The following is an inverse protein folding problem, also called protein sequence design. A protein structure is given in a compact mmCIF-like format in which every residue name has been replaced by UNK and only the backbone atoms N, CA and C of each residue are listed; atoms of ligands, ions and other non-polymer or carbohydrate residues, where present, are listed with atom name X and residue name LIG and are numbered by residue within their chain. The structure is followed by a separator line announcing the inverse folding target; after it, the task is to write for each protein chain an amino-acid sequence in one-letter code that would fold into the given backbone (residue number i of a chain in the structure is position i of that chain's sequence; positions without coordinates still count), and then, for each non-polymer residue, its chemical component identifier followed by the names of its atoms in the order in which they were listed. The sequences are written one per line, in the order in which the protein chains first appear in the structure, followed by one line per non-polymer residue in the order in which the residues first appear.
data_IF_523680134469
#
_entry.id   IF_523680134469
#
_cell.length_a   1.000
_cell.length_b   1.000
_cell.length_c   1.000
_cell.angle_alpha   90.00
_cell.angle_beta   90.00
_cell.angle_gamma   90.00
#
_symmetry.space_group_name_H-M   'P 1'
#
loop_
_entity.id
_entity.type
_entity.pdbx_description
1 polymer ?
#
# COMPACT_ATOMS: atom_id res chain seq x y z
N UNK A 1 -1.24 28.90 1.50
CA UNK A 1 -3.02 28.14 2.41
C UNK A 1 -2.15 26.96 3.00
N UNK A 2 -3.33 26.30 4.11
CA UNK A 2 -3.48 25.06 4.50
C UNK A 2 -4.28 24.09 3.53
N UNK A 3 -3.55 23.12 2.95
CA UNK A 3 -3.92 22.26 1.91
C UNK A 3 -5.13 21.55 2.79
N UNK A 4 -6.13 21.44 1.78
CA UNK A 4 -7.49 20.33 2.29
C UNK A 4 -7.52 18.95 2.23
N UNK A 5 -7.67 18.63 2.84
CA UNK A 5 -7.69 16.68 3.06
C UNK A 5 -7.93 16.23 1.52
N UNK A 6 -9.43 16.94 0.49
CA UNK A 6 -9.36 16.39 -1.02
C UNK A 6 -8.58 16.65 -1.73
N UNK A 7 -7.60 17.59 -1.43
CA UNK A 7 -6.57 18.29 -2.33
C UNK A 7 -5.21 17.18 -1.86
N UNK A 8 -4.80 16.91 -0.16
CA UNK A 8 -3.57 15.83 -0.24
C UNK A 8 -3.90 14.70 -0.70
N UNK A 9 -5.29 14.19 -0.53
CA UNK A 9 -5.86 12.75 -0.91
C UNK A 9 -5.26 12.24 -2.44
N UNK A 10 -6.12 14.01 -3.17
CA UNK A 10 -5.62 13.88 -5.01
C UNK A 10 -4.35 13.73 -5.11
N UNK A 11 -3.12 14.76 -4.56
CA UNK A 11 -1.78 14.35 -4.84
C UNK A 11 -1.27 13.03 -4.49
N UNK A 12 -1.85 12.16 -3.65
CA UNK A 12 -1.65 11.25 -3.28
C UNK A 12 -1.89 10.19 -4.50
N UNK A 13 -3.26 10.41 -4.50
CA UNK A 13 -3.51 9.39 -5.90
C UNK A 13 -2.89 9.37 -7.03
N UNK A 14 -2.54 11.17 -7.57
CA UNK A 14 -1.68 11.28 -8.44
C UNK A 14 -0.17 10.91 -8.62
N UNK A 15 0.30 10.46 -7.41
CA UNK A 15 1.28 9.97 -6.98
C UNK A 15 1.53 8.13 -6.97
N UNK A 16 0.46 7.46 -6.68
CA UNK A 16 -0.18 6.36 -7.10
C UNK A 16 0.30 6.09 -8.45
N UNK A 17 -0.67 6.64 -8.84
CA UNK A 17 -0.87 6.49 -10.75
C UNK A 17 0.45 6.47 -11.03
N UNK A 18 1.60 7.69 -11.35
CA UNK A 18 2.82 7.31 -11.25
C UNK A 18 3.36 6.33 -11.05
N UNK A 19 3.85 6.11 -9.77
CA UNK A 19 4.10 5.24 -9.54
C UNK A 19 3.97 3.49 -9.75
N UNK A 20 2.55 3.47 -10.36
CA UNK A 20 2.07 2.32 -11.02
C UNK A 20 2.11 1.79 -12.81
N UNK A 21 1.99 3.16 -13.41
CA UNK A 21 2.11 2.78 -14.25
C UNK A 21 3.28 2.36 -15.08
N UNK A 22 3.13 1.03 -16.05
CA UNK A 22 3.52 -0.02 -16.36
C UNK A 22 3.94 -1.42 -15.49
N UNK A 23 3.30 -1.26 -14.49
CA UNK A 23 3.63 -2.46 -13.54
C UNK A 23 2.31 -2.86 -13.41
N UNK A 24 1.93 -4.13 -13.57
CA UNK A 24 1.18 -4.42 -14.26
C UNK A 24 0.48 -5.58 -12.84
N UNK A 25 -0.49 -5.42 -11.86
CA UNK A 25 -1.30 -5.64 -10.83
C UNK A 25 -0.86 -5.22 -9.75
N UNK A 26 0.10 -4.12 -9.49
CA UNK A 26 0.57 -3.99 -8.86
C UNK A 26 0.07 -2.65 -8.40
N UNK A 27 -0.82 -1.54 -8.71
CA UNK A 27 -1.82 -0.80 -7.90
C UNK A 27 -2.31 -1.00 -6.53
N UNK A 28 -2.72 -2.17 -6.23
CA UNK A 28 -3.27 -2.74 -5.07
C UNK A 28 -2.51 -2.35 -3.83
N UNK A 29 -0.78 -2.82 -4.23
CA UNK A 29 0.66 -2.95 -2.73
C UNK A 29 0.55 -1.30 -2.94
N UNK A 30 0.50 -0.44 -4.05
CA UNK A 30 0.87 1.00 -3.90
C UNK A 30 -0.36 1.81 -3.01
N UNK A 31 -1.33 1.44 -3.56
CA UNK A 31 -2.81 1.95 -2.52
C UNK A 31 -2.66 1.35 -1.51
N UNK A 32 -2.21 0.18 -0.81
CA UNK A 32 -2.22 -0.31 0.34
C UNK A 32 -0.96 0.50 1.43
N UNK A 33 0.08 0.22 0.43
CA UNK A 33 1.34 1.60 1.36
C UNK A 33 1.01 2.73 1.46
N UNK A 34 0.12 3.58 0.67
CA UNK A 34 -0.38 4.95 1.12
C UNK A 34 -1.03 4.91 2.04
N UNK A 35 -1.97 3.90 2.46
CA UNK A 35 -2.92 3.74 3.38
C UNK A 35 -2.38 3.57 4.77
N UNK A 36 -1.37 2.41 4.84
CA UNK A 36 -0.32 2.32 6.04
C UNK A 36 0.46 3.54 6.26
N UNK A 37 0.85 4.45 5.47
CA UNK A 37 1.65 5.63 5.93
C UNK A 37 0.49 6.21 6.27
N UNK A 38 -0.83 6.96 5.73
CA UNK A 38 -1.56 7.71 6.56
C UNK A 38 -1.83 7.22 7.61
N UNK A 39 -2.30 6.16 7.57
CA UNK A 39 -2.59 5.70 9.50
C UNK A 39 -1.04 5.39 10.12
N UNK A 40 -0.35 5.68 9.74
CA UNK A 40 1.39 5.37 10.68
C UNK A 40 1.15 4.07 10.75
N UNK A 41 0.85 3.10 10.50
CA UNK A 41 1.48 1.53 10.69
C UNK A 41 2.52 0.70 9.15
N UNK A 42 2.81 -0.07 9.14
CA UNK A 42 3.45 -0.65 8.32
C UNK A 42 3.17 -1.99 7.65
N UNK A 43 3.26 -1.84 6.87
CA UNK A 43 3.03 -3.44 5.92
C UNK A 43 4.23 -4.64 5.31
N UNK A 44 3.82 -5.71 5.24
CA UNK A 44 4.17 -7.16 5.25
C UNK A 44 3.39 -7.03 3.79
N UNK A 45 4.79 -7.47 3.03
CA UNK A 45 4.61 -8.16 1.60
C UNK A 45 4.87 -9.30 1.21
N UNK A 46 3.74 -10.33 1.12
CA UNK A 46 4.45 -11.76 1.02
C UNK A 46 4.23 -12.60 -0.79
N UNK A 47 5.12 -12.64 -0.96
CA UNK A 47 5.06 -13.47 -2.64
C UNK A 47 6.50 -14.05 -2.85
N UNK A 48 6.42 -14.84 -4.27
CA UNK A 48 7.79 -14.95 -4.57
C UNK A 48 8.10 -14.23 -5.24
N UNK A 49 9.99 -14.18 -5.44
CA UNK A 49 10.55 -13.50 -6.17
C UNK A 49 10.27 -12.97 -7.09
N UNK A 50 10.77 -11.94 -7.64
CA UNK A 50 10.41 -11.52 -8.96
C UNK A 50 9.05 -10.68 -9.52
N UNK A 51 8.31 -10.71 -8.50
CA UNK A 51 7.10 -9.64 -8.70
C UNK A 51 6.75 -8.26 -8.29
N UNK A 52 7.96 -7.75 -8.72
CA UNK A 52 8.03 -6.20 -8.18
C UNK A 52 7.90 -5.62 -6.91
N UNK A 53 7.81 -6.19 -6.16
CA UNK A 53 7.74 -5.74 -4.65
C UNK A 53 8.63 -4.46 -4.60
N UNK A 54 9.82 -4.84 -4.29
CA UNK A 54 10.69 -3.59 -4.33
C UNK A 54 10.66 -2.41 -5.32
N UNK A 55 10.50 -3.01 -6.47
CA UNK A 55 9.93 -1.32 -8.21
C UNK A 55 8.86 -0.64 -7.92
N UNK A 56 7.62 -1.35 -7.20
CA UNK A 56 6.50 -0.73 -6.70
C UNK A 56 6.86 0.39 -5.23
N UNK A 57 7.69 -0.17 -4.21
CA UNK A 57 7.68 0.83 -3.19
C UNK A 57 8.44 1.76 -3.58
N UNK A 58 9.50 1.53 -4.46
CA UNK A 58 10.85 2.33 -4.52
C UNK A 58 10.62 3.63 -5.70
N UNK A 59 9.20 2.78 -6.26
CA UNK A 59 8.85 3.88 -7.44
C UNK A 59 7.52 4.86 -6.49
N UNK A 60 7.03 4.75 -5.26
CA UNK A 60 5.81 5.23 -4.61
C UNK A 60 7.16 6.12 -3.45
N UNK A 61 7.87 5.60 -3.11
CA UNK A 61 8.80 6.73 -2.49
C UNK A 61 9.34 7.94 -3.60
N UNK A 62 9.91 7.52 -4.40
CA UNK A 62 10.24 8.56 -5.09
C UNK A 62 8.59 9.32 -5.86
N UNK A 63 7.94 8.92 -6.10
CA UNK A 63 6.60 9.80 -6.71
C UNK A 63 6.16 10.81 -5.28
N UNK A 64 6.62 10.14 -4.14
CA UNK A 64 5.99 11.37 -2.54
C UNK A 64 7.68 12.45 -2.45
N UNK A 65 8.88 11.87 -2.91
CA UNK A 65 9.56 12.82 -2.47
C UNK A 65 10.46 12.42 -0.57
N UNK A 66 11.16 11.75 -0.32
CA UNK A 66 11.87 11.76 0.64
C UNK A 66 12.92 11.23 0.90
N UNK A 67 13.01 11.00 2.16
CA UNK A 67 14.52 10.20 2.53
C UNK A 67 13.87 8.80 2.28
N UNK A 68 14.62 7.51 1.34
CA UNK A 68 13.57 6.47 1.36
C UNK A 68 14.96 5.46 1.38
N UNK A 69 14.88 4.66 1.99
CA UNK A 69 16.51 3.29 2.53
C UNK A 69 15.51 2.42 2.35
N UNK A 70 16.33 1.55 1.05
CA UNK A 70 16.26 0.08 0.95
C UNK A 70 17.49 -0.86 1.11
N UNK A 71 17.17 -1.74 1.93
CA UNK A 71 18.13 -2.70 2.23
C UNK A 71 17.57 -4.37 1.93
N UNK A 72 18.23 -5.63 1.56
CA UNK A 72 17.95 -6.79 0.98
C UNK A 72 18.93 -7.38 2.40
N UNK A 73 18.03 -7.93 3.64
CA UNK A 73 18.52 -8.59 4.76
C UNK A 73 18.72 -9.87 4.26
N UNK A 74 19.83 -10.25 5.10
CA UNK A 74 20.82 -11.68 5.07
C UNK A 74 21.00 -12.08 6.05
N UNK A 75 21.59 -13.32 6.34
CA UNK A 75 21.62 -13.79 7.81
C UNK A 75 23.33 -13.18 8.47
N UNK A 76 24.01 -12.76 7.46
CA UNK A 76 25.37 -12.00 7.94
C UNK A 76 25.30 -10.50 7.78
N UNK A 77 23.94 -10.24 7.78
CA UNK A 77 23.99 -8.22 7.53
C UNK A 77 24.30 -7.91 9.03
N UNK A 78 25.16 -6.96 9.04
CA UNK A 78 25.61 -6.55 10.31
C UNK A 78 24.67 -5.55 10.86
N UNK A 79 24.04 -5.27 11.91
CA UNK A 79 23.39 -3.92 12.12
C UNK A 79 23.78 -2.42 11.65
N UNK A 80 25.39 -2.51 11.56
CA UNK A 80 26.19 -1.51 10.87
C UNK A 80 25.48 -0.85 9.46
N UNK A 81 24.79 -1.91 9.09
CA UNK A 81 24.76 -1.93 7.43
C UNK A 81 23.37 -1.23 7.51
N UNK A 82 22.42 -1.31 8.32
CA UNK A 82 20.96 -0.46 8.25
C UNK A 82 21.19 0.71 9.26
N UNK A 83 21.60 0.62 10.57
CA UNK A 83 21.61 1.56 11.75
C UNK A 83 23.09 2.88 11.22
N UNK A 84 23.61 1.99 11.08
CA UNK A 84 25.22 3.05 10.73
C UNK A 84 26.49 2.65 11.70
N UNK A 85 27.37 2.94 10.99
CA UNK A 85 28.93 2.64 12.14
C UNK A 85 28.55 3.48 13.35
N UNK A 86 29.95 3.05 14.58
CA UNK A 86 30.12 3.53 15.19
C UNK A 86 30.92 4.72 14.87
N UNK A 87 30.70 5.71 15.37
CA UNK A 87 31.37 7.59 15.05
C UNK A 87 32.48 6.93 15.97
N UNK A 88 33.79 6.78 15.29
CA UNK A 88 35.30 6.34 15.75
C UNK A 88 35.92 7.89 16.33
N UNK A 89 35.24 9.14 16.31
CA UNK A 89 35.40 10.58 17.60
C UNK A 89 35.38 10.40 18.41
N UNK A 90 33.91 10.15 18.48
CA UNK A 90 33.16 10.26 19.55
C UNK A 90 33.60 9.01 20.58
N UNK A 91 33.86 7.68 19.95
CA UNK A 91 34.29 6.38 20.62
C UNK A 91 35.98 6.89 21.68
N UNK A 92 36.67 7.63 21.10
CA UNK A 92 38.24 8.10 21.64
C UNK A 92 37.33 8.66 22.81
N UNK A 93 36.69 9.72 22.84
CA UNK A 93 36.53 10.38 23.68
C UNK A 93 35.14 9.83 24.97
N UNK A 94 35.25 8.11 25.03
CA UNK A 94 34.58 6.98 25.63
C UNK A 94 33.15 7.59 25.42
N UNK A 95 32.70 7.90 24.38
CA UNK A 95 31.25 8.02 23.77
C UNK A 95 30.51 7.11 22.61
N UNK A 96 29.72 5.96 23.29
CA UNK A 96 29.56 4.88 21.95
C UNK A 96 28.16 5.75 21.35
N UNK A 97 28.64 6.33 20.14
CA UNK A 97 27.26 7.30 19.12
C UNK A 97 27.52 6.45 17.48
N UNK A 98 26.23 6.38 17.03
CA UNK A 98 26.22 6.28 15.96
C UNK A 98 26.08 6.80 15.20
N UNK A 99 26.69 7.17 13.65
CA UNK A 99 26.90 7.83 12.64
C UNK A 99 25.46 7.22 11.70
N UNK A 100 24.32 7.99 11.40
CA UNK A 100 22.98 7.89 11.11
C UNK A 100 22.92 8.46 9.84
N UNK A 101 23.24 8.92 9.43
CA UNK A 101 23.61 9.83 8.00
C UNK A 101 23.67 9.28 6.70
N UNK A 102 22.25 8.87 6.18
CA UNK A 102 21.46 8.14 5.02
C UNK A 102 21.01 6.77 5.61
N UNK A 103 21.19 6.53 6.90
CA UNK A 103 21.07 5.10 7.28
C UNK A 103 19.06 5.08 7.76
N UNK A 104 18.88 3.65 7.84
CA UNK A 104 17.40 3.47 8.15
C UNK A 104 17.12 4.30 9.40
N UNK A 105 17.45 4.93 10.44
CA UNK A 105 17.12 5.88 10.89
C UNK A 105 16.40 6.87 10.52
N UNK A 106 17.26 7.88 9.69
CA UNK A 106 16.45 9.09 9.28
C UNK A 106 15.74 8.84 8.28
N UNK A 107 15.50 7.20 7.16
CA UNK A 107 14.38 6.99 6.39
C UNK A 107 13.10 7.91 6.84
N UNK A 108 12.21 8.43 6.09
CA UNK A 108 10.74 8.51 5.93
C UNK A 108 9.85 7.32 5.15
N UNK A 109 10.76 6.85 4.62
CA UNK A 109 10.39 5.59 4.15
C UNK A 109 11.24 4.62 3.68
N UNK A 110 11.02 3.10 4.31
CA UNK A 110 11.49 2.02 4.27
C UNK A 110 11.58 1.01 3.61
N UNK A 111 12.31 0.29 2.82
CA UNK A 111 11.93 -0.60 2.30
C UNK A 111 12.67 -2.07 2.36
N UNK A 112 12.65 -2.79 3.70
CA UNK A 112 13.09 -4.28 4.27
C UNK A 112 13.15 -5.50 3.15
N UNK A 113 13.67 -6.00 2.01
CA UNK A 113 13.49 -7.33 1.45
C UNK A 113 13.98 -8.20 2.28
N UNK A 114 13.57 -9.63 2.36
CA UNK A 114 13.60 -10.76 3.22
C UNK A 114 13.98 -10.45 4.73
N UNK A 115 12.78 -9.79 5.14
CA UNK A 115 12.96 -9.09 6.44
C UNK A 115 13.12 -10.24 7.73
N UNK A 116 12.70 -11.42 7.25
CA UNK A 116 12.86 -12.60 8.13
C UNK A 116 14.31 -13.04 8.42
N UNK A 117 15.30 -12.67 7.64
CA UNK A 117 16.95 -13.45 7.70
C UNK A 117 17.54 -12.63 8.42
N UNK A 118 16.84 -11.40 8.94
CA UNK A 118 18.11 -10.68 9.93
C UNK A 118 18.24 -11.24 11.57
N UNK A 119 19.22 -10.85 11.45
CA UNK A 119 19.54 -11.49 13.30
C UNK A 119 19.00 -11.11 13.96
N UNK A 120 18.60 -12.07 14.93
CA UNK A 120 17.71 -11.26 16.25
C UNK A 120 18.39 -9.93 16.74
N UNK A 121 19.39 -9.23 16.44
CA UNK A 121 20.08 -7.93 17.34
C UNK A 121 19.58 -7.00 15.96
N UNK A 122 19.30 -7.46 14.67
CA UNK A 122 19.02 -6.25 13.91
C UNK A 122 17.29 -6.32 14.12
N UNK A 123 16.67 -7.32 14.37
CA UNK A 123 14.93 -7.39 14.42
C UNK A 123 14.36 -6.75 15.56
N UNK A 124 15.15 -6.49 16.64
CA UNK A 124 15.24 -6.52 18.50
C UNK A 124 15.47 -4.66 18.05
N UNK A 125 16.51 -4.48 17.28
CA UNK A 125 16.56 -2.64 16.89
C UNK A 125 15.00 -2.16 16.08
N UNK A 126 14.42 -3.17 15.23
CA UNK A 126 13.83 -2.61 14.18
C UNK A 126 12.05 -2.66 14.83
N UNK A 127 12.15 -3.52 16.04
CA UNK A 127 11.18 -3.27 17.09
C UNK A 127 10.85 -1.82 17.58
N UNK A 128 12.04 -1.49 17.87
CA UNK A 128 11.94 0.37 18.61
C UNK A 128 11.42 1.29 17.33
N UNK A 129 12.24 0.50 16.27
CA UNK A 129 11.76 1.77 14.92
C UNK A 129 10.18 1.81 14.49
N UNK A 130 9.92 0.17 14.66
CA UNK A 130 8.48 -0.24 13.62
C UNK A 130 7.56 0.59 15.21
N UNK A 131 7.73 0.17 16.24
CA UNK A 131 6.68 0.71 17.25
C UNK A 131 6.49 1.91 17.68
N UNK A 132 8.01 2.39 18.37
CA UNK A 132 7.77 3.56 19.21
C UNK A 132 8.62 4.81 17.81
N UNK A 133 8.66 4.80 17.16
CA UNK A 133 9.86 5.70 15.94
C UNK A 133 10.43 5.93 16.59
N UNK A 134 11.71 5.28 17.49
CA UNK A 134 12.89 5.78 18.14
C UNK A 134 14.06 4.70 17.88
N UNK A 135 15.24 5.14 17.47
CA UNK A 135 15.75 4.27 17.51
C UNK A 135 17.36 4.63 18.81
N UNK A 136 17.53 3.56 19.49
CA UNK A 136 18.33 3.42 20.46
C UNK A 136 19.47 2.50 20.25
N UNK A 137 20.88 2.84 20.25
CA UNK A 137 22.10 2.37 20.37
C UNK A 137 23.56 3.18 20.63
N UNK A 138 24.07 2.68 22.24
CA UNK A 138 24.59 3.12 22.74
C UNK A 138 24.36 4.84 23.81
N UNK A 139 24.74 5.57 23.29
CA UNK A 139 24.08 7.03 23.49
C UNK A 139 23.39 7.69 22.64
N UNK A 140 23.36 6.93 21.55
CA UNK A 140 22.16 7.34 20.44
C UNK A 140 21.12 7.34 20.78
N UNK A 141 20.59 8.44 20.46
CA UNK A 141 18.75 8.27 21.16
C UNK A 141 18.14 9.23 20.19
N UNK A 142 17.16 8.71 19.35
CA UNK A 142 16.67 9.77 18.19
C UNK A 142 15.42 9.05 17.77
N UNK A 143 14.67 10.37 17.81
CA UNK A 143 13.39 10.17 16.94
C UNK A 143 13.49 9.74 15.45
N UNK A 144 12.76 8.45 15.01
CA UNK A 144 12.77 8.27 13.47
C UNK A 144 11.80 9.59 12.50
N UNK A 145 11.57 9.37 11.71
CA UNK A 145 10.69 10.43 10.90
C UNK A 145 10.04 9.06 9.79
N UNK A 146 10.27 8.09 10.52
CA UNK A 146 9.99 6.80 9.84
C UNK A 146 8.38 6.93 9.51
N UNK A 147 7.56 7.09 8.26
CA UNK A 147 6.03 7.00 7.97
C UNK A 147 5.77 5.80 7.91
N UNK A 148 6.37 5.16 7.25
CA UNK A 148 6.25 3.50 6.30
C UNK A 148 7.10 2.75 6.27
N UNK A 149 7.36 1.73 7.11
CA UNK A 149 7.96 0.46 6.36
C UNK A 149 7.36 -0.92 5.95
N UNK A 150 8.04 -0.72 4.73
CA UNK A 150 7.32 -2.04 4.04
C UNK A 150 8.70 -3.00 4.03
N UNK A 151 7.83 -4.08 4.72
CA UNK A 151 8.96 -5.66 4.86
C UNK A 151 8.52 -6.42 3.45
N UNK A 152 9.77 -6.96 2.87
CA UNK A 152 8.97 -8.02 2.08
C UNK A 152 9.76 -9.59 2.58
N UNK A 153 8.77 -10.36 2.37
CA UNK A 153 9.19 -12.05 1.69
C UNK A 153 8.83 -12.88 1.29
N UNK A 154 9.42 -14.18 0.76
CA UNK A 154 8.87 -15.50 -0.02
C UNK A 154 7.47 -15.36 0.56
N UNK A 155 7.36 -16.17 1.95
CA UNK A 155 7.28 -16.84 2.78
C UNK A 155 6.52 -16.42 4.30
N UNK A 156 5.47 -16.33 5.10
CA UNK A 156 5.19 -16.32 6.64
C UNK A 156 6.19 -17.13 7.33
N UNK A 157 6.66 -16.56 8.62
CA UNK A 157 7.63 -17.27 9.40
C UNK A 157 7.05 -18.72 9.59
N UNK A 158 7.25 -19.81 10.15
CA UNK A 158 6.67 -20.96 11.23
C UNK A 158 7.31 -20.57 12.55
N UNK A 159 8.46 -20.08 12.74
CA UNK A 159 9.21 -19.96 14.13
C UNK A 159 8.35 -18.98 15.15
N UNK A 160 7.92 -18.56 16.31
CA UNK A 160 6.69 -18.13 16.78
C UNK A 160 7.79 -16.54 17.47
N UNK A 161 8.86 -16.46 17.47
CA UNK A 161 9.47 -15.29 17.49
C UNK A 161 9.42 -14.39 16.70
N UNK A 162 9.82 -14.94 15.21
CA UNK A 162 9.44 -13.85 13.73
C UNK A 162 7.78 -14.21 13.48
N UNK A 163 7.12 -14.86 13.92
CA UNK A 163 5.62 -14.64 14.01
C UNK A 163 5.20 -13.40 14.60
N UNK A 164 5.84 -13.71 16.05
CA UNK A 164 5.75 -12.23 16.69
C UNK A 164 6.17 -10.94 16.17
N UNK A 165 7.32 -11.09 15.48
CA UNK A 165 7.85 -10.10 14.89
C UNK A 165 7.07 -9.21 13.66
N UNK A 166 6.58 -10.47 12.51
CA UNK A 166 5.57 -10.27 11.39
C UNK A 166 4.48 -9.56 12.03
N UNK A 167 3.80 -9.62 13.46
CA UNK A 167 2.80 -9.29 14.06
C UNK A 167 2.98 -7.61 13.92
N UNK A 168 3.64 -7.01 13.69
CA UNK A 168 4.49 -5.73 14.31
C UNK A 168 3.71 -4.85 12.53
N UNK A 169 3.82 -5.47 11.82
CA UNK A 169 3.15 -5.19 10.27
C UNK A 169 1.44 -5.27 10.36
N UNK A 170 1.37 -3.86 10.43
CA UNK A 170 -0.24 -4.41 10.35
C UNK A 170 -1.01 -4.91 9.14
N UNK A 171 -0.72 -4.37 8.11
CA UNK A 171 -1.33 -4.55 6.89
C UNK A 171 -0.10 -5.96 6.52
N UNK A 172 -0.77 -7.34 6.23
CA UNK A 172 -0.34 -7.85 5.48
C UNK A 172 -1.31 -7.80 3.59
N UNK A 173 -0.03 -8.67 2.74
CA UNK A 173 -0.46 -8.13 1.38
C UNK A 173 0.40 -9.24 0.99
N UNK A 174 -0.63 -10.53 -0.01
CA UNK A 174 0.15 -11.25 -0.47
C UNK A 174 -0.29 -11.12 -2.08
N UNK A 175 1.14 -10.87 -2.63
CA UNK A 175 1.48 -10.74 -4.33
C UNK A 175 1.48 -11.94 -4.87
N UNK A 176 0.76 -12.28 -5.84
CA UNK A 176 1.16 -13.21 -6.81
C UNK A 176 1.71 -13.22 -8.16
N UNK A 177 2.66 -13.83 -8.99
CA UNK A 177 2.74 -13.31 -10.27
C UNK A 177 1.79 -12.80 -11.62
N UNK A 178 2.07 -12.35 -12.07
CA UNK A 178 1.19 -11.59 -13.47
C UNK A 178 0.38 -13.10 -13.94
N UNK A 179 -0.83 -13.07 -14.10
CA UNK A 179 -1.76 -14.25 -14.54
C UNK A 179 -1.44 -14.38 -16.28
N UNK A 180 -1.13 -15.46 -16.19
CA UNK A 180 -0.66 -15.44 -18.39
C UNK A 180 -1.83 -15.11 -19.40
N UNK A 181 -2.50 -14.72 -18.38
CA UNK A 181 -3.58 -13.69 -20.06
C UNK A 181 -3.12 -12.14 -19.81
N UNK A 182 -2.34 -11.52 -19.18
CA UNK A 182 -1.54 -10.23 -19.03
C UNK A 182 -0.17 -10.41 -19.20
N UNK A 183 0.78 -11.15 -19.70
CA UNK A 183 1.85 -11.29 -20.09
C UNK A 183 2.17 -10.03 -21.13
N UNK A 184 1.43 -9.85 -22.12
CA UNK A 184 1.51 -9.05 -23.14
C UNK A 184 1.29 -7.66 -22.62
N UNK A 185 0.77 -7.50 -22.00
CA UNK A 185 0.64 -6.25 -20.59
C UNK A 185 2.33 -6.29 -19.83
N UNK A 186 2.51 -7.32 -19.17
CA UNK A 186 3.30 -7.56 -18.60
C UNK A 186 4.66 -6.89 -19.51
N UNK A 187 4.79 -7.31 -20.44
CA UNK A 187 6.35 -7.18 -21.33
C UNK A 187 6.11 -5.83 -22.02
N UNK A 188 5.18 -5.48 -22.30
CA UNK A 188 5.18 -4.27 -22.60
C UNK A 188 5.20 -2.72 -21.63
N UNK A 189 4.46 -2.88 -20.70
CA UNK A 189 4.98 -2.45 -19.57
C UNK A 189 6.11 -2.57 -18.54
N UNK A 190 6.80 -3.60 -18.77
CA UNK A 190 7.92 -3.94 -18.56
C UNK A 190 8.90 -3.25 -19.05
N UNK A 191 9.08 -2.64 -20.24
CA UNK A 191 9.85 -2.14 -21.28
C UNK A 191 9.79 -1.00 -21.34
N UNK A 192 8.56 -0.57 -20.47
CA UNK A 192 8.20 1.33 -20.68
C UNK A 192 8.82 1.61 -19.38
N UNK A 193 8.46 1.14 -18.21
CA UNK A 193 9.01 1.25 -16.87
C UNK A 193 10.47 1.13 -16.97
N UNK A 194 11.11 0.60 -17.59
CA UNK A 194 13.06 0.73 -18.03
C UNK A 194 13.33 1.87 -18.74
N UNK A 195 12.51 2.45 -19.57
CA UNK A 195 12.69 3.57 -20.03
C UNK A 195 12.51 4.96 -19.06
N UNK A 196 11.34 4.74 -18.20
CA UNK A 196 10.90 6.35 -18.02
C UNK A 196 11.18 6.26 -16.40
N UNK A 197 11.35 7.09 -15.83
CA UNK A 197 12.12 7.75 -14.41
C UNK A 197 10.34 8.28 -13.72
N UNK A 198 10.49 8.10 -12.50
CA UNK A 198 9.15 8.49 -11.65
C UNK A 198 9.64 9.90 -11.61
N UNK A 199 8.11 10.64 -11.97
CA UNK A 199 8.11 12.08 -11.47
C UNK A 199 7.39 12.36 -10.18
N UNK A 200 8.14 13.38 -8.97
CA UNK A 200 7.71 13.57 -8.00
C UNK A 200 6.14 14.36 -8.38
N UNK A 201 5.32 13.55 -8.04
CA UNK A 201 4.01 14.35 -8.19
C UNK A 201 3.03 14.86 -6.94
N UNK A 202 3.73 14.34 -5.88
CA UNK A 202 2.95 14.96 -4.40
C UNK A 202 4.52 15.01 -3.70
N UNK A 203 4.27 15.67 -2.30
CA UNK A 203 5.15 16.23 -1.07
C UNK A 203 4.59 15.00 0.46
N UNK A 204 5.77 14.81 0.98
CA UNK A 204 4.99 13.93 1.99
C UNK A 204 4.48 15.27 2.83
N UNK A 205 4.64 16.49 2.73
CA UNK A 205 3.23 17.61 3.68
C UNK A 205 1.90 17.15 3.06
N UNK A 206 1.63 15.86 2.27
CA UNK A 206 0.19 16.05 1.57
C UNK A 206 0.11 14.87 2.66
N UNK A 207 0.88 13.83 3.28
CA UNK A 207 0.59 12.92 3.95
C UNK A 207 0.73 13.45 5.58
N UNK A 208 1.28 14.54 6.02
CA UNK A 208 1.07 14.84 7.12
C UNK A 208 -0.09 15.81 7.50
N UNK A 209 -0.44 16.79 6.68
CA UNK A 209 -1.82 16.66 6.30
C UNK A 209 -3.28 15.62 6.68
N UNK A 210 -3.26 14.18 6.03
CA UNK A 210 -4.23 13.46 6.54
C UNK A 210 -3.76 12.86 7.52
N UNK A 211 -2.30 12.54 8.22
CA UNK A 211 -1.93 12.01 9.47
C UNK A 211 -2.56 12.57 10.80
N UNK A 212 -2.55 13.98 10.53
CA UNK A 212 -2.74 15.06 11.41
C UNK A 212 -4.51 14.51 12.04
N UNK A 213 -5.31 14.47 10.54
CA UNK A 213 -6.87 14.31 10.56
C UNK A 213 -7.09 12.74 11.14
N UNK A 214 -6.08 11.56 11.44
CA UNK A 214 -6.66 10.54 11.42
C UNK A 214 -7.24 10.49 12.87
N UNK A 215 -6.38 11.29 13.64
CA UNK A 215 -6.79 10.73 15.16
C UNK A 215 -8.40 11.65 15.63
N UNK A 216 -8.72 12.89 14.52
CA UNK A 216 -9.70 13.27 14.72
C UNK A 216 -11.33 12.94 14.08
N UNK A 217 -11.23 11.39 13.41
CA UNK A 217 -11.76 11.21 12.77
C UNK A 217 -12.80 10.32 13.90
N UNK A 218 -14.33 10.87 13.84
CA UNK A 218 -15.56 10.12 14.15
C UNK A 218 -15.72 8.58 13.68
N UNK A 219 -15.67 7.92 15.13
CA UNK A 219 -15.48 6.48 14.75
C UNK A 219 -16.99 5.96 15.32
N UNK A 220 -17.87 6.65 15.78
CA UNK A 220 -19.03 5.97 16.12
C UNK A 220 -20.03 5.48 15.29
N UNK A 221 -20.21 6.03 14.41
CA UNK A 221 -21.02 5.03 12.99
C UNK A 221 -20.64 3.63 12.67
N UNK A 222 -19.13 3.65 13.08
CA UNK A 222 -18.59 2.23 12.36
C UNK A 222 -17.68 1.11 13.83
N UNK A 223 -17.95 1.78 14.91
CA UNK A 223 -17.57 0.70 16.31
C UNK A 223 -18.81 -0.62 15.92
N UNK A 224 -19.95 -0.22 15.74
CA UNK A 224 -20.66 -1.35 16.25
C UNK A 224 -20.58 -2.47 14.93
N UNK A 225 -20.40 -2.45 13.62
CA UNK A 225 -20.45 -2.84 12.44
C UNK A 225 -18.80 -3.55 12.45
N UNK A 226 -17.81 -2.50 13.35
CA UNK A 226 -16.43 -3.39 13.36
C UNK A 226 -16.42 -4.28 14.63
N UNK A 227 -16.67 -4.37 15.45
CA UNK A 227 -17.34 -5.48 16.65
C UNK A 227 -18.39 -6.50 15.93
N UNK A 228 -18.77 -6.21 15.58
CA UNK A 228 -19.92 -7.12 14.64
C UNK A 228 -19.04 -8.14 14.02
N UNK A 229 -18.05 -7.21 12.91
CA UNK A 229 -17.07 -8.27 12.22
C UNK A 229 -16.13 -9.35 12.99
N UNK A 230 -15.69 -8.56 14.06
CA UNK A 230 -14.65 -9.85 14.62
C UNK A 230 -15.29 -10.63 15.42
N UNK A 231 -16.80 -10.40 15.69
CA UNK A 231 -17.40 -11.61 16.48
C UNK A 231 -17.86 -12.94 15.09
N UNK A 232 -18.06 -12.23 13.92
CA UNK A 232 -18.31 -12.97 12.30
C UNK A 232 -16.89 -13.79 12.54
N UNK A 233 -15.68 -13.26 12.46
CA UNK A 233 -14.13 -13.72 12.05
C UNK A 233 -13.69 -14.61 13.20
N UNK A 234 -14.04 -13.79 14.56
CA UNK A 234 -13.96 -15.33 15.52
C UNK A 234 -14.89 -16.50 15.46
N UNK A 235 -16.03 -16.25 14.92
CA UNK A 235 -17.15 -17.44 14.55
C UNK A 235 -16.47 -18.34 13.55
N UNK A 236 -15.91 -17.84 12.71
CA UNK A 236 -14.82 -18.71 11.47
C UNK A 236 -13.84 -18.77 11.89
N UNK A 237 -13.09 -19.26 12.65
CA UNK A 237 -12.06 -19.50 13.16
C UNK A 237 -10.56 -18.46 12.87
N UNK A 238 -11.13 -17.25 12.64
CA UNK A 238 -10.19 -16.04 12.06
C UNK A 238 -9.60 -15.46 13.52
N UNK A 239 -8.77 -15.53 14.07
CA UNK A 239 -8.40 -14.76 15.26
C UNK A 239 -7.36 -13.57 15.10
N UNK A 240 -8.11 -12.44 15.72
CA UNK A 240 -7.02 -11.43 15.34
C UNK A 240 -6.60 -10.95 17.29
N UNK A 241 -5.09 -10.45 17.31
CA UNK A 241 -4.74 -9.98 18.85
C UNK A 241 -5.72 -8.63 18.92
N UNK A 242 -6.10 -8.32 19.84
CA UNK A 242 -6.34 -7.26 20.44
C UNK A 242 -6.00 -6.36 20.07
N UNK A 243 -4.33 -6.15 20.14
CA UNK A 243 -3.74 -4.88 19.46
C UNK A 243 -4.00 -4.76 18.04
N UNK A 244 -4.26 -5.72 16.91
CA UNK A 244 -4.89 -5.66 15.37
C UNK A 244 -6.18 -5.00 15.93
N UNK A 245 -7.06 -5.72 16.46
CA UNK A 245 -8.40 -5.24 16.66
C UNK A 245 -8.34 -3.44 17.09
N UNK A 246 -7.33 -3.09 18.00
CA UNK A 246 -7.42 -1.82 17.96
C UNK A 246 -6.93 -0.79 17.11
N UNK A 247 -5.57 -1.23 16.39
CA UNK A 247 -5.36 -0.88 15.46
C UNK A 247 -5.82 -0.72 13.91
N UNK A 248 -6.88 -1.83 13.75
CA UNK A 248 -7.60 -1.66 12.72
C UNK A 248 -7.69 -0.63 12.89
N UNK A 249 -8.42 0.12 13.57
CA UNK A 249 -9.71 1.68 13.50
C UNK A 249 -8.64 2.64 13.20
N UNK A 250 -7.31 2.47 12.97
CA UNK A 250 -6.73 3.28 12.80
C UNK A 250 -6.39 3.71 10.82
N UNK A 251 -6.64 2.07 10.38
CA UNK A 251 -6.69 2.20 8.84
C UNK A 251 -7.91 2.36 8.50
N UNK A 252 -9.19 2.02 9.27
CA UNK A 252 -10.61 2.66 8.79
C UNK A 252 -10.54 4.07 8.94
N UNK A 253 -10.07 4.48 10.10
CA UNK A 253 -9.99 6.28 9.98
C UNK A 253 -8.98 6.94 9.15
N UNK A 254 -7.81 6.22 8.41
CA UNK A 254 -7.05 6.40 7.63
C UNK A 254 -7.95 6.56 6.06
N UNK A 255 -8.57 5.17 5.59
CA UNK A 255 -9.38 5.28 4.52
C UNK A 255 -10.08 6.48 4.34
N UNK A 256 -11.69 6.77 5.58
CA UNK A 256 -12.13 7.70 5.75
C UNK A 256 -11.50 9.32 5.57
N UNK A 257 -10.26 9.54 5.94
CA UNK A 257 -9.85 10.93 5.91
C UNK A 257 -9.06 10.60 4.52
N UNK A 258 -8.65 9.76 3.66
CA UNK A 258 -8.26 9.71 2.27
C UNK A 258 -9.49 9.97 1.33
N UNK A 259 -10.71 9.43 1.49
CA UNK A 259 -11.71 9.77 0.91
C UNK A 259 -12.25 11.10 1.28
N UNK A 260 -11.68 11.88 2.08
CA UNK A 260 -12.33 13.21 2.13
C UNK A 260 -13.32 13.89 3.80
N UNK A 261 -13.34 12.31 4.38
CA UNK A 261 -13.93 12.30 5.15
C UNK A 261 -13.91 12.50 6.51
N UNK A 262 -14.74 13.39 7.60
CA UNK A 262 -13.95 13.40 9.21
C UNK A 262 -14.94 12.13 9.83
N UNK A 263 -15.48 11.50 9.67
CA UNK A 263 -16.47 10.48 9.80
C UNK A 263 -16.54 9.15 9.13
N UNK A 264 -15.62 7.94 9.86
CA UNK A 264 -16.02 6.58 9.31
C UNK A 264 -17.48 6.25 9.00
N UNK A 265 -17.49 5.46 8.23
CA UNK A 265 -18.75 4.35 8.16
C UNK A 265 -19.10 3.01 7.78
N UNK A 266 -19.75 2.08 7.24
CA UNK A 266 -19.61 0.74 6.83
C UNK A 266 -18.59 0.80 5.95
N UNK A 267 -18.79 1.59 4.98
CA UNK A 267 -17.96 1.84 3.80
C UNK A 267 -16.06 1.38 4.08
N UNK A 268 -15.80 1.71 5.16
CA UNK A 268 -14.31 1.88 5.24
C UNK A 268 -14.14 0.91 6.18
N UNK A 269 -14.88 0.14 6.31
CA UNK A 269 -14.40 -1.56 6.92
C UNK A 269 -13.37 -2.22 6.39
N UNK A 270 -13.14 -1.96 4.89
CA UNK A 270 -12.66 -2.96 3.55
C UNK A 270 -10.95 -3.23 4.07
N UNK A 271 -10.75 -2.35 5.35
CA UNK A 271 -8.89 -2.53 5.53
C UNK A 271 -9.04 -4.05 6.39
N UNK A 272 -10.20 -4.09 7.34
CA UNK A 272 -10.17 -5.24 7.99
C UNK A 272 -9.34 -6.77 7.56
N UNK A 273 -9.74 -6.56 6.31
CA UNK A 273 -9.29 -7.78 5.56
C UNK A 273 -8.03 -7.78 5.51
N UNK A 274 -7.21 -6.74 5.48
CA UNK A 274 -5.53 -6.57 5.22
C UNK A 274 -4.53 -6.49 6.83
N UNK A 275 -5.91 -6.95 8.04
CA UNK A 275 -5.09 -6.66 9.27
C UNK A 275 -4.81 -8.15 9.71
N UNK A 276 -5.98 -9.21 8.49
CA UNK A 276 -5.58 -10.55 9.29
C UNK A 276 -4.29 -11.11 8.31
N UNK A 277 -2.86 -12.10 8.88
CA UNK A 277 -2.04 -12.00 8.98
C UNK A 277 -2.00 -13.48 7.61
N UNK A 278 -2.57 -13.90 7.67
CA UNK A 278 -2.34 -15.34 6.83
C UNK A 278 -3.35 -15.13 5.42
N UNK A 279 -2.73 -16.27 4.39
CA UNK A 279 -3.71 -15.75 3.04
C UNK A 279 -4.79 -16.56 2.85
N UNK A 280 -4.69 -17.75 3.85
CA UNK A 280 -6.23 -18.42 3.38
C UNK A 280 -7.30 -17.84 5.17
N UNK A 281 -6.56 -17.02 5.75
CA UNK A 281 -7.61 -16.42 6.76
C UNK A 281 -8.22 -15.13 6.30
N UNK A 282 -7.60 -14.03 5.10
CA UNK A 282 -7.91 -13.24 3.97
C UNK A 282 -8.91 -13.63 3.30
N UNK A 283 -8.74 -15.22 2.44
CA UNK A 283 -10.20 -15.89 2.49
C UNK A 283 -11.61 -15.82 2.86
N UNK A 284 -11.28 -16.15 4.07
CA UNK A 284 -12.41 -17.36 4.61
C UNK A 284 -12.64 -16.05 5.21
N UNK A 285 -12.35 -14.57 5.51
CA UNK A 285 -12.61 -13.74 6.15
C UNK A 285 -13.45 -12.85 5.27
N UNK A 286 -13.08 -12.91 3.68
CA UNK A 286 -14.15 -12.25 2.56
C UNK A 286 -15.40 -12.83 2.82
N UNK A 287 -15.40 -14.35 2.60
CA UNK A 287 -16.60 -15.18 2.45
C UNK A 287 -17.38 -14.36 3.16
N UNK A 288 -16.80 -14.82 4.92
CA UNK A 288 -17.26 -14.70 5.91
C UNK A 288 -17.94 -13.12 6.16
N UNK A 289 -17.41 -12.05 5.83
CA UNK A 289 -17.65 -10.54 5.94
C UNK A 289 -18.30 -10.27 4.48
N UNK A 290 -18.27 -11.14 3.62
CA UNK A 290 -19.33 -10.50 2.31
C UNK A 290 -20.60 -10.11 2.36
N UNK A 291 -21.77 -9.35 3.26
CA UNK A 291 -22.52 -8.77 3.28
C UNK A 291 -22.32 -7.64 3.80
N UNK A 292 -21.03 -7.35 4.57
CA UNK A 292 -20.42 -5.92 4.99
C UNK A 292 -19.57 -5.19 4.30
N UNK A 293 -18.98 -5.90 3.58
CA UNK A 293 -18.45 -5.52 2.91
C UNK A 293 -18.76 -5.33 1.46
N UNK A 294 -20.02 -5.72 0.81
CA UNK A 294 -20.84 -4.97 0.10
C UNK A 294 -20.85 -3.50 -0.28
N UNK A 295 -20.75 -3.69 0.63
CA UNK A 295 -21.27 -1.40 1.12
C UNK A 295 -19.61 -0.36 0.84
N UNK A 296 -18.69 -1.20 0.50
CA UNK A 296 -17.10 -0.78 0.75
C UNK A 296 -16.68 -0.13 -0.71
N UNK A 297 -16.63 1.38 -0.99
CA UNK A 297 -16.21 2.03 -1.84
C UNK A 297 -15.19 3.00 -1.22
N UNK A 298 -14.36 3.06 -2.10
CA UNK A 298 -13.75 4.02 -1.92
C UNK A 298 -13.28 4.87 -3.32
N UNK A 299 -12.49 6.40 -2.90
CA UNK A 299 -13.20 7.35 -4.21
C UNK A 299 -11.70 7.54 -4.69
N UNK A 300 -10.88 7.10 -4.17
CA UNK A 300 -9.23 6.81 -4.60
C UNK A 300 -8.75 5.39 -4.46
N UNK A 301 -9.22 4.70 -3.74
CA UNK A 301 -7.79 3.33 -3.35
C UNK A 301 -8.63 2.49 -4.12
N UNK A 302 -9.04 2.44 -5.79
CA UNK A 302 -10.09 1.49 -5.88
C UNK A 302 -9.55 -0.17 -6.48
N UNK A 303 -8.40 -0.10 -6.53
CA UNK A 303 -7.80 -1.53 -6.87
C UNK A 303 -7.97 -2.43 -5.80
N UNK A 304 -7.56 -2.21 -4.20
CA UNK A 304 -8.05 -2.46 -3.46
C UNK A 304 -9.07 -2.89 -2.78
N UNK A 305 -10.05 -2.23 -3.08
CA UNK A 305 -11.57 -2.13 -2.81
C UNK A 305 -12.53 -2.92 -3.80
N UNK A 306 -11.91 -2.90 -4.98
CA UNK A 306 -12.29 -3.56 -6.08
C UNK A 306 -12.30 -5.09 -5.61
N UNK A 307 -10.80 -5.66 -5.28
CA UNK A 307 -10.26 -6.85 -4.95
C UNK A 307 -11.21 -7.42 -3.21
N UNK A 308 -11.88 -6.41 -2.13
CA UNK A 308 -11.72 -6.55 -1.72
C UNK A 308 -14.24 -7.17 -1.77
N UNK A 309 -14.20 -6.04 -2.44
CA UNK A 309 -16.26 -6.36 -2.81
C UNK A 309 -16.16 -7.38 -3.67
N UNK A 310 -15.52 -7.94 -4.94
CA UNK A 310 -15.40 -8.61 -5.80
C UNK A 310 -16.91 -8.44 -6.37
N UNK A 311 -17.31 -7.02 -6.39
CA UNK A 311 -18.83 -6.47 -7.07
C UNK A 311 -18.55 -5.84 -8.25
N UNK A 312 -19.11 -5.71 -9.30
CA UNK A 312 -19.39 -5.21 -10.62
C UNK A 312 -19.25 -3.83 -10.64
N UNK A 313 -19.62 -3.03 -9.73
CA UNK A 313 -19.63 -1.76 -9.76
C UNK A 313 -18.41 -1.12 -8.79
N UNK A 314 -17.08 -1.91 -8.10
CA UNK A 314 -16.37 -1.22 -8.24
C UNK A 314 -15.00 -1.28 -9.31
N UNK A 315 -15.19 -2.64 -10.23
CA UNK A 315 -14.89 -2.78 -11.61
C UNK A 315 -15.41 -1.45 -12.22
N UNK A 316 -16.64 -1.32 -12.42
CA UNK A 316 -17.28 -0.19 -13.19
C UNK A 316 -16.54 1.37 -12.50
N UNK A 317 -16.45 1.29 -11.20
CA UNK A 317 -15.89 3.09 -11.28
C UNK A 317 -13.77 2.75 -11.57
N UNK A 318 -13.30 1.65 -11.83
CA UNK A 318 -12.13 1.71 -11.94
C UNK A 318 -12.18 2.17 -13.68
N UNK A 319 -12.89 1.18 -14.42
CA UNK A 319 -12.89 1.22 -15.57
C UNK A 319 -13.49 2.54 -16.17
N UNK A 320 -14.39 3.64 -16.03
CA UNK A 320 -14.88 4.51 -15.57
C UNK A 320 -13.76 5.76 -15.89
N UNK A 321 -12.75 5.42 -14.64
CA UNK A 321 -11.52 6.58 -14.37
C UNK A 321 -10.67 6.22 -15.34
N UNK A 322 -10.19 4.88 -16.02
CA UNK A 322 -9.46 4.51 -16.76
C UNK A 322 -9.95 5.15 -18.33
N UNK A 323 -10.72 4.92 -19.02
CA UNK A 323 -11.68 5.29 -19.87
C UNK A 323 -11.50 7.49 -20.15
N UNK A 324 -11.50 7.66 -19.08
CA UNK A 324 -11.66 8.88 -18.98
C UNK A 324 -10.44 9.58 -18.79
N UNK A 325 -9.27 9.04 -18.19
CA UNK A 325 -8.18 9.23 -18.31
C UNK A 325 -7.40 9.10 -19.67
N UNK A 326 -7.80 8.16 -20.46
CA UNK A 326 -6.96 7.77 -21.76
C UNK A 326 -8.01 8.74 -22.46
N UNK A 327 -9.34 9.25 -22.60
CA UNK A 327 -9.90 10.19 -23.55
C UNK A 327 -9.26 11.92 -23.17
N UNK A 328 -8.49 12.09 -22.37
CA UNK A 328 -8.30 13.65 -22.08
C UNK A 328 -7.04 13.24 -22.37
N UNK A 329 -5.97 12.38 -22.32
CA UNK A 329 -4.53 11.71 -22.63
C UNK A 329 -4.44 11.39 -24.52
N UNK A 330 -5.18 11.29 -25.37
CA UNK A 330 -5.21 10.87 -26.51
C UNK A 330 -4.38 11.88 -27.71
N UNK A 331 -3.51 12.55 -27.16
CA UNK A 331 -2.43 13.06 -27.69
C UNK A 331 -1.15 12.36 -27.52
N UNK A 332 -1.00 11.24 -26.55
CA UNK A 332 0.02 10.79 -26.70
C UNK A 332 0.53 9.86 -27.29
N UNK A 333 1.72 9.23 -27.82
CA UNK A 333 2.53 8.69 -28.39
C UNK A 333 2.20 7.07 -27.51
N UNK A 334 1.50 5.99 -28.43
CA UNK A 334 1.56 4.78 -27.39
C UNK A 334 -0.35 5.12 -26.81
N UNK A 335 -0.70 5.77 -27.10
CA UNK A 335 -2.29 6.07 -26.42
C UNK A 335 -3.27 5.21 -27.15
N UNK A 336 -3.21 4.65 -28.25
CA UNK A 336 -4.29 3.87 -29.06
C UNK A 336 -4.20 2.22 -28.69
N UNK A 337 -2.66 1.72 -27.85
CA UNK A 337 -2.27 0.09 -27.87
C UNK A 337 -3.04 0.73 -26.22
N UNK A 338 -3.60 1.14 -25.41
CA UNK A 338 -3.31 1.19 -24.08
C UNK A 338 -5.48 1.00 -24.47
N UNK A 339 -5.53 1.85 -25.33
CA UNK A 339 -7.27 1.87 -25.37
C UNK A 339 -7.69 0.82 -25.71
N UNK A 340 -7.11 -0.33 -26.77
CA UNK A 340 -7.17 -1.19 -27.26
C UNK A 340 -7.49 -2.01 -26.33
N UNK A 341 -6.04 -2.09 -25.15
CA UNK A 341 -6.27 -2.61 -24.13
C UNK A 341 -7.57 -2.98 -22.70
N UNK A 342 -7.74 -1.78 -22.59
CA UNK A 342 -8.93 -1.21 -22.12
C UNK A 342 -10.26 -1.43 -22.49
N UNK A 343 -10.68 -1.80 -24.10
CA UNK A 343 -11.55 -2.00 -24.73
C UNK A 343 -11.76 -3.00 -24.47
N UNK A 344 -10.07 -4.26 -24.45
CA UNK A 344 -10.93 -5.98 -24.42
C UNK A 344 -10.62 -6.27 -23.02
N UNK A 345 -10.36 -5.54 -21.95
CA UNK A 345 -10.37 -5.48 -20.58
C UNK A 345 -11.91 -5.59 -20.18
N UNK A 346 -12.75 -3.96 -20.78
CA UNK A 346 -13.70 -3.78 -20.42
C UNK A 346 -15.00 -4.68 -21.23
N UNK A 347 -14.66 -5.06 -22.43
CA UNK A 347 -15.16 -5.90 -23.32
C UNK A 347 -15.31 -8.09 -22.66
N UNK A 348 -14.17 -8.04 -21.93
CA UNK A 348 -13.97 -9.95 -21.03
C UNK A 348 -14.86 -9.83 -19.64
N UNK A 349 -14.83 -7.79 -19.28
CA UNK A 349 -15.79 -8.19 -17.87
C UNK A 349 -17.66 -7.78 -17.72
N UNK A 350 -17.62 -6.92 -19.11
CA UNK A 350 -19.02 -6.77 -18.98
C UNK A 350 -19.76 -7.42 -20.46
N UNK A 351 -20.66 -7.78 -20.29
CA UNK A 351 -21.38 -8.51 -21.47
C UNK A 351 -22.10 -7.08 -22.28
N UNK A 352 -22.16 -6.83 -23.30
CA UNK A 352 -22.28 -6.05 -23.96
C UNK A 352 -24.17 -5.41 -23.39
N UNK A 353 -25.01 -6.63 -23.54
CA UNK A 353 -26.01 -6.33 -23.24
C UNK A 353 -26.22 -5.55 -22.01
N UNK A 354 -25.74 -6.09 -20.88
CA UNK A 354 -25.86 -5.59 -19.48
C UNK A 354 -24.83 -4.45 -18.85
N UNK A 355 -24.25 -3.73 -20.09
CA UNK A 355 -23.16 -3.16 -19.65
C UNK A 355 -24.03 -1.58 -18.62
N UNK A 356 -23.49 -0.92 -18.00
CA UNK A 356 -23.75 0.27 -17.10
C UNK A 356 -23.66 1.40 -18.31
N UNK A 357 -24.97 2.24 -18.51
CA UNK A 357 -25.00 2.93 -19.33
C UNK A 357 -23.63 4.04 -19.26
N UNK A 358 -23.29 4.35 -17.77
CA UNK A 358 -21.74 5.51 -18.51
C UNK A 358 -20.75 4.68 -18.76
N UNK A 359 -20.40 3.30 -18.76
CA UNK A 359 -19.28 3.05 -19.35
C UNK A 359 -19.91 2.59 -20.79
N UNK A 360 -20.87 1.96 -21.13
CA UNK A 360 -21.02 1.88 -22.19
C UNK A 360 -20.89 3.49 -23.26
N UNK A 361 -21.18 4.21 -22.46
CA UNK A 361 -20.88 6.02 -23.20
C UNK A 361 -19.37 6.21 -23.35
N UNK A 362 -18.38 5.64 -22.05
CA UNK A 362 -17.27 5.67 -22.24
C UNK A 362 -16.61 5.08 -23.25
N UNK A 363 -16.84 3.87 -23.40
CA UNK A 363 -16.37 2.79 -24.42
C UNK A 363 -16.49 3.34 -25.75
N UNK A 364 -17.69 3.94 -26.11
CA UNK A 364 -17.96 4.16 -27.31
C UNK A 364 -17.03 5.52 -28.03
N UNK A 365 -17.19 6.48 -26.78
CA UNK A 365 -15.76 7.36 -27.35
C UNK A 365 -14.67 7.08 -26.99
N UNK A 366 -13.99 5.63 -26.55
CA UNK A 366 -12.46 5.48 -26.75
C UNK A 366 -12.64 4.56 -28.24
N UNK A 367 -13.78 4.25 -29.03
CA UNK A 367 -14.03 3.66 -30.20
C UNK A 367 -13.39 4.48 -30.99
N UNK A 368 -14.60 5.61 -30.69
CA UNK A 368 -14.40 6.39 -31.86
C UNK A 368 -12.87 7.71 -31.41
N UNK A 369 -11.96 7.36 -30.81
CA UNK A 369 -10.79 8.09 -30.60
C UNK A 369 -9.96 7.34 -31.68
N UNK A 370 -10.09 5.85 -31.68
CA UNK A 370 -9.35 4.76 -32.45
C UNK A 370 -9.31 5.05 -33.41
N UNK A 371 -10.47 5.33 -34.10
CA UNK A 371 -10.68 5.59 -35.61
C UNK A 371 -10.47 7.21 -36.05
N UNK A 372 -9.63 7.77 -35.68
CA UNK A 372 -9.39 9.30 -35.91
C UNK A 372 -8.05 8.99 -35.96
N UNK A 373 -7.07 7.64 -35.79
CA UNK A 373 -5.90 8.24 -35.94
C UNK A 373 -5.71 6.89 -37.05
#
# INVERSE_FOLDING_TARGET
MPQSLNQAALHLRAAIREATAGLIDREQLAELMILAAVAKEHLLVIGPPGTAKSAVVRRVAQSLGGQYFEYLLGRFTEPSELFGPVNLSKLREGQVETDIAGMLPEAEIAFLDEVFLGSTAILNTLLGLLNERQFRRGHTRIHCPLRVCVGAANALPEDEGLAAFADRFLLHVFVDPVSDNRLEELLAGGWEVGQHGVMPLAELSSLDVLNQAVPQVNMEGVRLSLAHAIRLLRQSHVHLSDRRIVKAQQLIAAAAVLAGRQAATRADLWPLLYVIPTAAGQVRARETLRDLLAEASHPLLHAVVEQVAQQPMARLARFVESADLLLVGTKLIGASSQIEALLREIDANFDAAQMPEQLAERRQRLIASLGKH
#
